data_IF_667086949790
#
_entry.id   IF_667086949790
#
_cell.length_a   1.000
_cell.length_b   1.000
_cell.length_c   1.000
_cell.angle_alpha   90.00
_cell.angle_beta   90.00
_cell.angle_gamma   90.00
#
_symmetry.space_group_name_H-M   'P 1'
#
loop_
_entity.id
_entity.type
_entity.pdbx_description
1 polymer ?
#
# COMPACT_ATOMS: atom_id res chain seq x y z
N UNK A 1 -3.16 -0.59 2.71
CA UNK A 1 -2.14 -2.07 2.18
C UNK A 1 -0.95 -1.66 2.03
N UNK A 2 -0.06 -3.01 1.45
CA UNK A 2 1.55 -2.54 1.49
C UNK A 2 2.09 -3.52 0.11
N UNK A 3 3.32 -2.46 -0.25
CA UNK A 3 3.27 -3.98 -1.63
C UNK A 3 4.96 -3.70 -2.12
N UNK A 4 5.80 -4.34 -2.94
CA UNK A 4 6.84 -4.13 -3.53
C UNK A 4 7.08 -2.15 -4.14
N UNK A 5 8.11 -1.82 -3.80
CA UNK A 5 8.04 -0.52 -4.64
C UNK A 5 8.56 -0.43 -6.03
N UNK A 6 9.29 -1.63 -6.18
CA UNK A 6 9.57 -2.68 -7.81
C UNK A 6 9.01 -3.86 -8.19
N UNK A 7 8.04 -3.59 -8.86
CA UNK A 7 7.56 -4.49 -9.48
C UNK A 7 7.86 -5.25 -10.54
N UNK A 8 9.29 -5.13 -10.77
CA UNK A 8 10.26 -5.72 -11.67
C UNK A 8 9.25 -5.06 -13.51
N UNK A 9 8.68 -6.27 -14.05
CA UNK A 9 8.54 -6.14 -15.11
C UNK A 9 6.58 -5.40 -15.20
N UNK A 10 6.41 -5.15 -16.88
CA UNK A 10 5.70 -4.52 -16.95
C UNK A 10 4.42 -5.05 -16.89
N UNK A 11 4.40 -6.74 -17.40
CA UNK A 11 3.22 -7.59 -17.11
C UNK A 11 2.98 -7.86 -15.71
N UNK A 12 3.85 -7.98 -14.94
CA UNK A 12 3.75 -8.18 -13.26
C UNK A 12 2.98 -6.38 -12.58
N UNK A 13 3.39 -5.56 -13.14
CA UNK A 13 2.65 -4.41 -13.17
C UNK A 13 1.26 -4.23 -12.96
N UNK A 14 0.93 -4.81 -14.22
CA UNK A 14 -0.30 -5.23 -14.88
C UNK A 14 -1.48 -5.62 -14.14
N UNK A 15 -0.66 -6.87 -13.75
CA UNK A 15 -1.23 -7.62 -12.99
C UNK A 15 -1.64 -7.80 -11.86
N UNK A 16 -0.66 -6.47 -11.30
CA UNK A 16 -0.98 -6.23 -9.72
C UNK A 16 -2.09 -4.64 -9.79
N UNK A 17 -1.91 -4.19 -10.60
CA UNK A 17 -3.05 -3.27 -11.33
C UNK A 17 -4.35 -3.44 -11.19
N UNK A 18 -4.45 -4.36 -12.06
CA UNK A 18 -5.30 -5.38 -12.18
C UNK A 18 -6.37 -6.02 -11.07
N UNK A 19 -5.47 -6.61 -10.71
CA UNK A 19 -5.95 -6.85 -9.21
C UNK A 19 -6.33 -6.31 -8.23
N UNK A 20 -5.79 -4.99 -8.25
CA UNK A 20 -6.46 -3.71 -6.80
C UNK A 20 -7.86 -3.67 -7.57
N UNK A 21 -7.47 -3.03 -8.76
CA UNK A 21 -8.77 -2.67 -9.84
C UNK A 21 -10.35 -3.89 -9.34
N UNK A 22 -10.12 -5.00 -9.38
CA UNK A 22 -11.12 -5.56 -9.35
C UNK A 22 -11.23 -6.33 -7.66
N UNK A 23 -10.19 -5.75 -7.20
CA UNK A 23 -10.83 -6.15 -5.44
C UNK A 23 -11.35 -4.80 -5.14
N UNK A 24 -10.96 -3.66 -5.42
CA UNK A 24 -11.06 -2.79 -4.92
C UNK A 24 -12.60 -2.64 -5.14
N UNK A 25 -12.96 -2.59 -6.61
CA UNK A 25 -14.47 -2.43 -7.54
C UNK A 25 -15.33 -3.66 -6.68
N UNK A 26 -15.07 -4.99 -6.27
CA UNK A 26 -15.79 -5.74 -5.50
C UNK A 26 -15.84 -5.00 -4.15
N UNK A 27 -15.40 -4.78 -3.31
CA UNK A 27 -15.26 -4.44 -1.80
C UNK A 27 -16.20 -2.95 -1.89
N UNK A 28 -16.14 -2.16 -2.11
CA UNK A 28 -17.05 -0.98 -2.54
C UNK A 28 -18.34 -1.31 -2.70
N UNK A 29 -18.72 -2.70 -3.76
CA UNK A 29 -19.96 -3.06 -4.26
C UNK A 29 -20.20 -3.88 -3.16
N UNK A 30 -19.81 -4.57 -2.81
CA UNK A 30 -20.64 -5.35 -1.25
C UNK A 30 -20.32 -4.66 0.27
N UNK A 31 -19.98 -3.49 0.85
CA UNK A 31 -19.74 -2.66 1.91
C UNK A 31 -20.73 -1.66 1.81
N UNK A 32 -22.21 -1.74 2.37
CA UNK A 32 -23.15 -0.94 1.84
C UNK A 32 -22.54 0.22 2.87
N UNK A 33 -22.02 0.64 3.93
CA UNK A 33 -21.50 1.47 4.46
C UNK A 33 -20.09 2.11 3.50
N UNK A 34 -19.59 2.02 2.43
CA UNK A 34 -18.52 2.47 2.41
C UNK A 34 -17.33 1.39 2.67
N UNK A 35 -16.24 1.74 1.94
CA UNK A 35 -14.89 1.18 2.08
C UNK A 35 -14.07 2.91 2.28
N UNK A 36 -12.94 2.54 2.85
CA UNK A 36 -11.50 3.78 2.66
C UNK A 36 -10.35 3.02 2.48
N UNK A 37 -9.51 3.57 1.71
CA UNK A 37 -8.31 3.05 1.15
C UNK A 37 -7.15 3.79 1.88
N UNK A 38 -6.40 2.92 2.42
CA UNK A 38 -5.20 3.30 3.37
C UNK A 38 -4.01 3.04 2.38
N UNK A 39 -2.91 3.84 2.37
CA UNK A 39 -1.83 3.21 1.61
C UNK A 39 -0.27 4.38 2.23
N UNK A 40 0.62 3.88 2.26
CA UNK A 40 2.30 4.47 2.46
C UNK A 40 2.40 5.82 1.11
N UNK A 41 1.66 5.50 0.12
CA UNK A 41 1.75 6.10 -1.28
C UNK A 41 3.68 5.66 -1.92
N UNK A 42 3.63 4.99 -1.46
CA UNK A 42 5.21 4.63 -2.38
C UNK A 42 4.59 4.08 -3.56
N UNK A 43 5.95 4.39 -4.11
CA UNK A 43 6.24 3.74 -5.50
C UNK A 43 5.66 2.86 -5.78
N UNK A 44 5.25 1.76 -6.98
CA UNK A 44 4.98 1.10 -7.44
C UNK A 44 3.76 0.11 -6.57
N UNK A 45 3.49 -0.95 -5.78
CA UNK A 45 1.96 -1.39 -5.67
C UNK A 45 0.98 -0.21 -5.28
N UNK A 46 2.17 0.50 -4.17
CA UNK A 46 0.79 1.49 -2.77
C UNK A 46 0.34 2.74 -4.40
N UNK A 47 1.29 2.89 -5.35
CA UNK A 47 1.10 4.01 -6.33
C UNK A 47 -0.82 3.73 -7.08
N UNK A 48 -0.16 2.45 -7.58
CA UNK A 48 -1.17 1.30 -8.32
C UNK A 48 -2.46 1.20 -6.98
N UNK A 49 -2.60 1.01 -6.03
CA UNK A 49 -3.53 0.63 -5.30
C UNK A 49 -4.50 2.04 -4.93
N UNK A 50 -3.10 3.37 -5.01
CA UNK A 50 -3.67 4.58 -4.73
C UNK A 50 -4.97 4.84 -5.82
N UNK A 51 -4.49 4.52 -7.24
CA UNK A 51 -4.83 4.97 -7.98
C UNK A 51 -6.13 4.65 -8.78
N UNK A 52 -6.31 3.02 -8.30
CA UNK A 52 -7.44 2.40 -8.35
C UNK A 52 -8.27 2.63 -6.97
N UNK A 53 -8.36 2.68 -6.06
CA UNK A 53 -8.90 2.99 -5.45
C UNK A 53 -9.80 4.90 -5.70
N UNK A 54 -8.82 5.81 -6.29
CA UNK A 54 -9.41 7.08 -6.46
C UNK A 54 -10.31 6.75 -7.56
N UNK A 55 -9.67 5.57 -8.56
CA UNK A 55 -10.95 5.33 -9.58
C UNK A 55 -12.18 5.09 -9.54
N UNK A 56 -12.25 4.68 -8.77
CA UNK A 56 -13.61 4.07 -8.08
C UNK A 56 -14.23 4.72 -6.78
N UNK A 57 -14.07 5.29 -6.67
CA UNK A 57 -14.79 7.00 -5.70
C UNK A 57 -14.60 6.25 -4.73
N UNK A 58 -13.19 5.57 -4.22
CA UNK A 58 -13.17 4.87 -2.68
C UNK A 58 -12.48 6.06 -2.03
N UNK A 59 -12.34 6.78 -1.00
CA UNK A 59 -11.72 7.72 -0.05
C UNK A 59 -10.56 7.09 0.05
N UNK A 60 -9.67 8.01 -0.33
CA UNK A 60 -7.42 7.43 -0.29
C UNK A 60 -7.39 8.20 1.29
N UNK A 61 -7.28 7.53 2.28
CA UNK A 61 -6.44 8.16 3.65
C UNK A 61 -4.30 7.77 3.20
N UNK A 62 -4.09 8.29 2.89
CA UNK A 62 -2.34 8.57 3.05
C UNK A 62 -1.70 8.23 4.51
N UNK A 63 -0.48 8.10 4.63
CA UNK A 63 0.04 8.21 5.99
C UNK A 63 1.73 8.01 5.62
N UNK A 64 2.24 9.31 6.22
CA UNK A 64 3.69 9.49 5.82
C UNK A 64 4.25 8.79 7.17
N UNK A 65 5.53 7.74 6.84
CA UNK A 65 6.43 7.41 7.48
C UNK A 65 7.44 8.79 7.97
N UNK A 66 7.29 9.84 7.04
CA UNK A 66 8.54 10.71 8.07
C UNK A 66 8.35 12.02 7.38
N UNK A 67 8.76 13.25 7.88
CA UNK A 67 8.41 14.71 7.15
C UNK A 67 9.24 14.48 6.30
N UNK A 68 10.22 14.62 5.89
CA UNK A 68 11.16 14.55 4.88
C UNK A 68 10.94 13.98 3.53
N UNK A 69 10.16 12.77 3.70
CA UNK A 69 9.68 11.77 2.34
C UNK A 69 9.43 12.94 1.29
N UNK A 70 8.74 14.04 1.37
CA UNK A 70 8.30 14.75 -0.08
C UNK A 70 9.25 15.94 -0.08
N UNK A 71 10.19 16.86 1.04
CA UNK A 71 11.03 17.37 0.68
C UNK A 71 12.85 16.85 -0.37
N UNK A 72 12.90 15.84 0.23
CA UNK A 72 14.26 14.40 -0.69
C UNK A 72 13.34 13.70 -1.99
N UNK A 73 12.50 13.76 -2.23
CA UNK A 73 11.78 13.23 -4.03
C UNK A 73 12.15 14.17 -5.00
N UNK A 74 13.00 13.53 -5.78
CA UNK A 74 13.79 13.78 -6.88
C UNK A 74 12.88 14.47 -7.72
N UNK A 75 12.89 15.45 -7.99
CA UNK A 75 11.88 16.00 -9.60
C UNK A 75 11.82 14.73 -10.89
N UNK A 76 10.51 14.41 -11.11
CA UNK A 76 10.32 13.25 -12.11
C UNK A 76 8.52 13.25 -12.15
N UNK A 77 8.63 12.47 -12.94
CA UNK A 77 6.71 11.38 -13.28
C UNK A 77 7.08 10.96 -11.91
N UNK A 78 7.68 10.13 -11.28
CA UNK A 78 6.79 9.60 -9.42
C UNK A 78 7.01 10.69 -8.78
N UNK A 79 7.44 11.55 -8.71
CA UNK A 79 7.43 13.26 -7.88
C UNK A 79 5.77 13.58 -7.78
N UNK A 80 5.66 14.20 -8.98
CA UNK A 80 4.36 14.50 -9.65
C UNK A 80 3.12 13.44 -9.15
N UNK A 81 3.10 12.45 -9.59
CA UNK A 81 2.17 10.96 -9.66
C UNK A 81 2.34 11.24 -8.04
N UNK A 82 2.96 10.87 -7.05
CA UNK A 82 3.13 10.95 -5.77
C UNK A 82 2.21 12.34 -5.03
N UNK A 83 2.77 13.44 -5.43
CA UNK A 83 2.08 14.72 -4.96
C UNK A 83 0.63 14.87 -5.20
N UNK A 84 0.41 14.40 -7.09
CA UNK A 84 -0.87 14.75 -7.21
C UNK A 84 -1.92 13.37 -6.04
N UNK A 85 -1.28 11.91 -5.92
CA UNK A 85 -1.82 11.27 -4.85
C UNK A 85 -2.11 12.36 -3.55
N UNK A 86 -1.04 12.27 -2.89
CA UNK A 86 -1.45 13.26 -1.70
C UNK A 86 -2.82 14.44 -1.71
N UNK A 87 -2.69 14.89 -2.64
CA UNK A 87 -4.07 16.10 -2.95
C UNK A 87 -4.99 15.43 -3.13
N UNK A 88 -4.64 14.43 -3.55
CA UNK A 88 -6.22 13.73 -3.98
C UNK A 88 -6.63 12.77 -2.56
N UNK A 89 -5.76 12.76 -1.44
CA UNK A 89 -6.09 12.02 -0.43
C UNK A 89 -6.90 12.76 0.41
N UNK A 90 -8.35 12.44 0.85
CA UNK A 90 -9.24 12.93 2.10
C UNK A 90 -8.46 13.08 2.91
N UNK A 91 -7.33 12.51 3.56
CA UNK A 91 -6.69 12.86 4.68
C UNK A 91 -4.92 12.45 4.63
N UNK A 92 -4.05 13.47 5.21
CA UNK A 92 -2.75 12.75 5.76
C UNK A 92 -2.77 12.46 6.65
N UNK A 93 -2.11 11.56 7.20
CA UNK A 93 -1.53 11.14 8.61
C UNK A 93 0.09 10.81 8.62
N UNK A 94 0.24 11.75 9.88
CA UNK A 94 1.91 11.40 9.52
C UNK A 94 2.51 11.19 10.55
N UNK A 95 3.33 10.27 10.97
CA UNK A 95 4.15 9.86 11.73
C UNK A 95 5.32 10.28 12.41
N UNK A 96 5.54 10.02 13.66
CA UNK A 96 6.32 11.28 14.44
C UNK A 96 8.06 10.98 13.94
N UNK A 97 8.28 10.80 13.13
CA UNK A 97 9.79 10.69 12.30
C UNK A 97 10.47 11.78 11.42
N UNK A 98 11.20 12.31 12.15
CA UNK A 98 12.04 13.38 10.59
C UNK A 98 12.19 13.07 9.57
N UNK A 99 12.86 11.84 9.82
CA UNK A 99 13.62 10.90 8.96
C UNK A 99 13.63 9.82 7.99
N UNK A 100 13.40 9.16 6.85
CA UNK A 100 13.52 8.12 6.54
C UNK A 100 14.39 7.08 7.22
N UNK A 101 14.04 5.86 7.87
CA UNK A 101 14.02 4.98 8.79
C UNK A 101 13.96 3.44 8.02
N UNK A 102 14.39 2.10 8.26
CA UNK A 102 13.79 1.31 8.29
C UNK A 102 12.48 0.91 9.53
N UNK A 103 12.54 1.79 10.32
CA UNK A 103 12.23 1.82 11.94
C UNK A 103 10.79 2.78 11.16
N UNK A 104 11.08 3.68 10.66
CA UNK A 104 10.05 4.66 10.28
C UNK A 104 9.23 3.58 9.37
N UNK A 105 9.60 3.03 8.21
CA UNK A 105 8.80 2.17 7.59
C UNK A 105 7.82 1.35 8.11
N UNK A 106 8.84 0.25 8.97
CA UNK A 106 7.93 -0.73 10.14
C UNK A 106 6.78 0.03 10.85
N UNK A 107 6.95 1.02 11.47
CA UNK A 107 5.92 1.76 11.87
C UNK A 107 4.95 2.32 11.40
N UNK A 108 5.33 2.69 10.05
CA UNK A 108 4.00 3.42 8.87
C UNK A 108 3.38 1.77 8.43
N UNK A 109 4.17 0.48 8.36
CA UNK A 109 3.39 -0.74 8.42
C UNK A 109 2.52 -1.03 9.10
N UNK A 110 3.22 -1.45 10.35
CA UNK A 110 2.19 -1.37 11.64
C UNK A 110 0.75 -0.37 11.88
N UNK A 111 0.80 0.78 11.37
CA UNK A 111 -0.28 1.81 11.87
C UNK A 111 -0.82 0.98 10.62
N UNK A 112 -0.68 1.32 9.17
CA UNK A 112 -1.68 0.43 8.36
C UNK A 112 -2.51 -0.75 8.34
N UNK A 113 -1.34 -1.67 9.24
CA UNK A 113 -2.00 -3.22 10.03
C UNK A 113 -3.30 -2.96 11.21
N UNK A 114 -3.07 -1.80 12.10
CA UNK A 114 -3.86 -1.93 13.24
C UNK A 114 -4.63 -1.40 12.71
N UNK A 115 -4.76 -0.15 11.78
CA UNK A 115 -5.99 0.79 11.66
C UNK A 115 -6.49 0.17 10.44
N UNK A 116 -6.50 -0.91 9.71
CA UNK A 116 -7.31 -1.49 8.53
C UNK A 116 -8.19 -2.96 9.30
N UNK A 117 -9.20 -3.02 8.78
CA UNK A 117 -10.15 -4.15 8.69
C UNK A 117 -9.52 -5.73 8.23
N UNK A 118 -9.08 -5.14 6.77
CA UNK A 118 -7.81 -6.17 5.73
C UNK A 118 -6.72 -5.40 5.01
N UNK A 119 -6.17 -6.55 4.97
CA UNK A 119 -4.98 -5.79 4.45
C UNK A 119 -4.70 -6.51 3.04
N UNK A 120 -4.62 -5.49 1.70
CA UNK A 120 -4.06 -5.87 0.87
C UNK A 120 -2.62 -6.24 0.93
N UNK A 121 -2.00 -7.30 -0.02
CA UNK A 121 -0.36 -7.23 0.39
C UNK A 121 0.07 -7.50 -1.12
N UNK A 122 0.90 -6.91 -1.56
CA UNK A 122 1.21 -7.01 -3.22
C UNK A 122 2.53 -7.18 -3.17
N UNK A 123 3.14 -8.52 -2.90
CA UNK A 123 4.25 -9.39 -2.91
C UNK A 123 4.92 -10.07 -3.07
N UNK A 124 5.89 -10.50 -3.33
CA UNK A 124 6.17 -11.98 -3.59
C UNK A 124 6.85 -13.06 -2.56
N UNK A 125 5.82 -13.15 -1.48
CA UNK A 125 6.16 -14.05 -0.61
C UNK A 125 7.45 -14.00 0.68
N UNK A 126 8.50 -13.80 0.33
CA UNK A 126 9.60 -14.16 0.56
C UNK A 126 9.79 -12.82 1.94
N UNK A 127 10.59 -13.34 2.92
CA UNK A 127 11.06 -12.16 4.28
C UNK A 127 11.46 -11.14 3.60
N UNK A 128 11.33 -9.86 4.50
CA UNK A 128 11.70 -9.07 3.63
C UNK A 128 13.06 -8.82 4.05
N UNK A 129 13.41 -7.81 2.62
CA UNK A 129 15.39 -7.56 2.85
C UNK A 129 15.76 -6.48 3.41
N UNK A 130 14.86 -5.65 4.07
CA UNK A 130 15.63 -4.85 5.12
C UNK A 130 14.44 -4.66 6.22
N UNK A 131 14.48 -4.17 7.29
CA UNK A 131 13.56 -4.15 8.51
C UNK A 131 12.10 -3.16 7.58
N UNK A 132 11.03 -3.29 7.88
CA UNK A 132 9.47 -2.23 7.79
C UNK A 132 9.40 -2.78 6.12
N UNK A 133 9.88 -3.60 5.57
CA UNK A 133 9.39 -4.06 4.11
C UNK A 133 8.68 -4.92 4.17
N UNK A 134 8.16 -5.25 2.70
CA UNK A 134 6.46 -5.82 2.66
C UNK A 134 6.23 -7.13 3.94
N UNK A 135 7.16 -8.08 4.39
CA UNK A 135 7.24 -9.13 4.54
C UNK A 135 7.35 -9.18 6.22
N UNK A 136 7.80 -8.25 6.59
CA UNK A 136 7.79 -7.36 7.89
C UNK A 136 6.34 -7.14 8.39
N UNK A 137 5.74 -6.29 7.51
CA UNK A 137 4.66 -5.93 7.80
C UNK A 137 3.52 -6.93 7.74
N UNK A 138 3.36 -8.05 6.59
CA UNK A 138 2.98 -9.27 6.36
C UNK A 138 2.74 -10.10 7.78
N UNK A 139 3.87 -10.35 8.43
CA UNK A 139 3.98 -11.13 9.36
C UNK A 139 3.67 -10.27 10.55
N UNK A 140 3.34 -9.35 10.47
CA UNK A 140 2.75 -8.33 11.85
C UNK A 140 1.16 -8.34 11.68
N UNK A 141 0.99 -7.86 10.80
CA UNK A 141 -0.62 -7.90 10.21
C UNK A 141 -1.07 -9.86 10.56
N UNK A 142 -0.08 -11.17 10.35
CA UNK A 142 -0.43 -12.51 10.62
C UNK A 142 -0.50 -12.32 12.11
N UNK A 143 0.48 -11.72 12.75
CA UNK A 143 0.11 -11.86 14.51
C UNK A 143 -1.08 -11.06 15.13
N UNK A 144 -1.53 -10.00 14.24
CA UNK A 144 -2.93 -9.15 14.75
C UNK A 144 -3.90 -10.12 14.24
N UNK A 145 -3.76 -11.27 13.67
CA UNK A 145 -4.64 -11.84 13.33
C UNK A 145 -5.86 -11.30 12.14
N UNK A 146 -5.34 -10.31 11.37
CA UNK A 146 -5.86 -9.32 9.88
C UNK A 146 -6.02 -10.29 8.83
N UNK A 147 -7.21 -10.57 8.55
CA UNK A 147 -7.38 -11.13 7.17
C UNK A 147 -6.00 -10.11 6.14
N UNK A 148 -5.70 -11.30 5.52
CA UNK A 148 -5.15 -10.97 4.19
C UNK A 148 -5.10 -11.54 2.77
N UNK A 149 -5.41 -10.72 1.68
CA UNK A 149 -5.44 -11.03 0.62
C UNK A 149 -4.14 -10.39 -0.12
N UNK A 150 -3.31 -11.62 -0.92
CA UNK A 150 -2.12 -11.79 -0.88
C UNK A 150 -2.23 -11.66 -2.38
N UNK A 151 -1.90 -10.82 -2.89
CA UNK A 151 -1.48 -10.14 -4.62
C UNK A 151 -0.06 -10.58 -4.81
N UNK A 152 0.14 -12.43 -5.69
CA UNK A 152 1.63 -12.69 -5.55
C UNK A 152 2.21 -12.25 -6.82
N UNK A 153 3.72 -11.51 -6.08
CA UNK A 153 3.68 -10.76 -7.70
C UNK A 153 4.72 -11.67 -8.69
N UNK A 154 5.77 -12.79 -8.17
CA UNK A 154 6.17 -13.81 -9.19
C UNK A 154 5.48 -14.66 -9.54
N UNK A 155 4.36 -15.54 -9.78
CA UNK A 155 3.11 -15.94 -9.72
C UNK A 155 2.29 -15.61 -10.23
N UNK A 156 1.55 -14.27 -10.28
CA UNK A 156 0.95 -13.97 -10.60
C UNK A 156 -0.75 -14.39 -10.08
N UNK A 157 -1.09 -15.07 -8.88
CA UNK A 157 -1.97 -15.06 -8.35
C UNK A 157 -2.54 -14.43 -6.83
N UNK A 158 -4.00 -14.33 -6.91
CA UNK A 158 -4.60 -14.03 -5.49
C UNK A 158 -5.19 -14.85 -4.70
N UNK A 159 -5.08 -14.91 -3.61
CA UNK A 159 -5.52 -15.98 -2.84
C UNK A 159 -5.80 -14.76 -1.25
N UNK A 160 -6.52 -15.68 -0.67
CA UNK A 160 -6.65 -15.29 0.91
C UNK A 160 -5.52 -16.23 1.54
N UNK A 161 -4.63 -15.10 2.37
CA UNK A 161 -3.39 -15.57 3.04
C UNK A 161 -3.49 -15.95 4.76
N UNK A 162 -3.37 -17.61 5.00
CA UNK A 162 -3.91 -18.40 6.50
C UNK A 162 -2.60 -17.63 7.47
#
# INVERSE_FOLDING_TARGET
MTGHCNLGDETTALFVAHAFDRILAHLQRVSPSGIVALSGLAAGADTLFAEAALAHAIPLEACLASTDLIENFPPGPDRDRYLALCQNSQRIHQLPFALRSNTAYMALGRWLVDSSALLLAAWNGLPAAAEGGSGDVVAYAKQQSKPIIHIHTCHHTIAMLD
#
